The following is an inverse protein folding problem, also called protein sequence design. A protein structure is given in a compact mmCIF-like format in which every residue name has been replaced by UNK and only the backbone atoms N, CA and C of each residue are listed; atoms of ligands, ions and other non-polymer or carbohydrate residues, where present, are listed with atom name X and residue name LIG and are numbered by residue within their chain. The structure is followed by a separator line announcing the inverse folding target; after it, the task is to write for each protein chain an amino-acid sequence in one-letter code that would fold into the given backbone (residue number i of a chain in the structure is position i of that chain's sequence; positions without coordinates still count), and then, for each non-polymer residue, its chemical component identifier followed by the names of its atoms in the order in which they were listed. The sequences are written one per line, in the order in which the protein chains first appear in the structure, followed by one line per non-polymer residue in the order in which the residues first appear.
data_IF_971241779610
#
_entry.id   IF_971241779610
#
_cell.length_a   1.000
_cell.length_b   1.000
_cell.length_c   1.000
_cell.angle_alpha   90.00
_cell.angle_beta   90.00
_cell.angle_gamma   90.00
#
_symmetry.space_group_name_H-M   'P 1'
#
loop_
_entity.id
_entity.type
_entity.pdbx_description
1 polymer ?
#
# COMPACT_ATOMS: atom_id res chain seq x y z
N UNK A 1 -36.60 48.11 8.39
CA UNK A 1 -35.55 48.04 7.30
C UNK A 1 -34.24 48.83 8.25
N UNK A 2 -33.96 49.81 8.42
CA UNK A 2 -32.48 50.35 8.83
C UNK A 2 -31.95 49.64 9.48
N UNK A 3 -32.24 48.83 10.92
CA UNK A 3 -31.06 47.88 11.69
C UNK A 3 -30.84 46.64 10.90
N UNK A 4 -31.03 46.17 9.89
CA UNK A 4 -30.33 45.11 8.72
C UNK A 4 -29.45 45.82 8.38
N UNK A 5 -29.40 47.05 7.71
CA UNK A 5 -28.56 47.69 7.21
C UNK A 5 -27.43 47.92 7.71
N UNK A 6 -27.52 48.57 8.63
CA UNK A 6 -26.33 48.77 10.09
C UNK A 6 -25.67 47.84 10.45
N UNK A 7 -26.06 46.42 11.03
CA UNK A 7 -25.54 45.23 11.09
C UNK A 7 -24.98 44.96 9.59
N UNK A 8 -25.36 44.82 8.88
CA UNK A 8 -24.51 44.60 7.89
C UNK A 8 -23.08 45.38 7.09
N UNK A 9 -23.30 46.73 7.63
CA UNK A 9 -21.66 47.78 7.71
C UNK A 9 -21.08 47.29 8.83
N UNK A 10 -21.66 47.35 9.67
CA UNK A 10 -20.92 46.65 10.71
C UNK A 10 -20.09 45.31 10.73
N UNK A 11 -20.73 44.65 10.14
CA UNK A 11 -20.18 43.47 10.03
C UNK A 11 -18.81 43.37 8.73
N UNK A 12 -19.09 43.90 8.03
CA UNK A 12 -18.27 44.55 6.67
C UNK A 12 -17.14 45.04 7.16
N UNK A 13 -17.34 46.38 7.76
CA UNK A 13 -15.84 46.67 8.07
C UNK A 13 -14.80 45.71 9.41
N UNK A 14 -15.96 44.70 10.17
CA UNK A 14 -14.91 43.96 11.14
C UNK A 14 -14.24 43.38 10.30
N UNK A 15 -14.91 42.89 9.37
CA UNK A 15 -14.70 41.85 8.27
C UNK A 15 -12.62 42.73 7.69
N UNK A 16 -13.34 43.72 7.27
CA UNK A 16 -12.04 44.75 6.31
C UNK A 16 -11.37 44.79 7.29
N UNK A 17 -11.11 45.28 9.10
CA UNK A 17 -10.21 45.24 10.10
C UNK A 17 -9.58 43.97 9.96
N UNK A 18 -9.98 43.10 9.96
CA UNK A 18 -9.36 41.63 10.62
C UNK A 18 -8.78 41.51 8.99
N UNK A 19 -9.16 41.85 7.73
CA UNK A 19 -8.03 41.09 6.89
C UNK A 19 -6.69 42.15 7.16
N UNK A 20 -7.15 43.39 6.83
CA UNK A 20 -6.12 44.17 6.74
C UNK A 20 -5.21 44.27 7.91
N UNK A 21 -5.38 43.47 9.37
CA UNK A 21 -4.35 43.51 10.47
C UNK A 21 -3.79 41.99 10.19
N UNK A 22 -4.53 41.22 9.26
CA UNK A 22 -3.87 39.65 9.54
C UNK A 22 -3.68 39.29 8.41
N UNK A 23 -3.70 40.57 6.83
CA UNK A 23 -3.18 40.26 5.58
C UNK A 23 -1.76 38.67 5.04
N UNK A 24 -0.87 39.45 5.95
CA UNK A 24 0.69 38.10 6.13
C UNK A 24 0.03 37.10 6.23
N UNK A 25 -0.31 37.29 7.03
CA UNK A 25 -0.94 35.73 7.91
C UNK A 25 -1.94 35.32 7.02
N UNK A 26 -2.88 35.36 6.52
CA UNK A 26 -3.88 34.83 5.58
C UNK A 26 -3.14 34.46 4.39
N UNK A 27 -1.99 35.50 3.62
CA UNK A 27 -1.46 34.75 2.74
C UNK A 27 -0.57 33.82 2.88
N UNK A 28 0.48 33.75 4.06
CA UNK A 28 1.23 32.97 4.15
C UNK A 28 0.55 31.12 4.83
N UNK A 29 -1.12 31.50 5.11
CA UNK A 29 -1.61 30.06 5.05
C UNK A 29 -2.24 29.70 4.06
N UNK A 30 -2.49 30.54 2.92
CA UNK A 30 -2.74 29.98 1.85
C UNK A 30 -1.90 29.79 0.67
N UNK A 31 -0.52 30.05 0.80
CA UNK A 31 0.36 29.64 0.76
C UNK A 31 1.10 28.02 1.29
N UNK A 32 0.93 27.89 2.28
CA UNK A 32 1.17 26.20 2.97
C UNK A 32 0.26 25.51 2.13
N UNK A 33 -1.34 25.89 1.82
CA UNK A 33 -2.26 25.34 1.58
C UNK A 33 -1.62 24.65 0.23
N UNK A 34 -1.58 25.88 -0.44
CA UNK A 34 -1.07 25.34 -2.12
C UNK A 34 0.22 24.77 -2.18
N UNK A 35 1.30 24.38 -0.89
CA UNK A 35 2.50 23.22 -1.58
C UNK A 35 1.81 22.21 -0.60
N UNK A 36 0.97 22.41 0.00
CA UNK A 36 0.50 21.17 0.50
C UNK A 36 -0.37 20.41 -0.59
N UNK A 37 -1.12 20.68 -0.93
CA UNK A 37 -1.91 20.33 -2.62
C UNK A 37 -0.35 19.73 -3.69
N UNK A 38 0.23 20.80 -3.68
CA UNK A 38 1.41 20.32 -5.02
C UNK A 38 1.78 19.21 -4.45
N UNK A 39 2.26 19.22 -3.12
CA UNK A 39 2.92 17.68 -2.26
C UNK A 39 2.14 17.16 -2.61
N UNK A 40 0.86 16.59 -2.25
CA UNK A 40 0.32 15.75 -2.25
C UNK A 40 0.12 15.29 -3.85
N UNK A 41 -0.36 15.83 -4.73
CA UNK A 41 -0.24 15.42 -5.97
C UNK A 41 0.70 15.23 -6.54
N UNK A 42 2.51 15.93 -6.45
CA UNK A 42 4.00 14.94 -6.55
C UNK A 42 3.62 13.61 -5.69
N UNK A 43 3.54 13.36 -4.79
CA UNK A 43 3.69 11.94 -4.09
C UNK A 43 2.55 10.96 -4.92
N UNK A 44 1.31 11.51 -5.45
CA UNK A 44 0.41 10.73 -6.07
C UNK A 44 1.01 10.31 -7.79
N UNK A 45 1.91 11.03 -8.70
CA UNK A 45 2.00 10.72 -9.35
C UNK A 45 3.43 9.61 -9.59
N UNK A 46 4.19 10.29 -8.37
CA UNK A 46 5.34 9.48 -8.38
C UNK A 46 5.00 8.02 -7.83
N UNK A 47 3.79 7.73 -6.90
CA UNK A 47 3.79 6.42 -6.27
C UNK A 47 2.94 5.51 -8.03
N UNK A 48 2.18 6.07 -8.54
CA UNK A 48 1.60 5.57 -9.89
C UNK A 48 2.65 5.31 -11.05
N UNK A 49 3.69 6.08 -11.31
CA UNK A 49 4.68 5.90 -11.99
C UNK A 49 5.79 4.45 -11.34
N UNK A 50 5.60 4.30 -10.00
CA UNK A 50 6.18 3.48 -9.29
C UNK A 50 5.39 1.96 -9.77
N UNK A 51 4.31 2.46 -9.18
CA UNK A 51 3.19 1.09 -9.63
C UNK A 51 3.07 0.49 -11.19
N UNK A 52 3.17 1.42 -11.91
CA UNK A 52 3.34 0.51 -13.40
C UNK A 52 4.61 0.12 -13.62
N UNK A 53 5.73 0.74 -13.17
CA UNK A 53 7.06 0.00 -13.38
C UNK A 53 6.84 -1.46 -13.02
N UNK A 54 6.77 -1.30 -11.37
CA UNK A 54 6.30 -2.97 -10.88
C UNK A 54 5.41 -3.88 -11.93
N UNK A 55 4.00 -3.09 -12.19
CA UNK A 55 2.87 -4.01 -13.25
C UNK A 55 3.68 -4.74 -14.53
N UNK A 56 4.58 -3.60 -15.22
CA UNK A 56 5.16 -4.13 -16.13
C UNK A 56 6.65 -5.22 -15.55
N UNK A 57 7.05 -5.12 -14.58
CA UNK A 57 8.15 -5.91 -14.38
C UNK A 57 7.35 -7.37 -13.71
N UNK A 58 6.38 -7.41 -13.48
CA UNK A 58 5.11 -8.54 -13.19
C UNK A 58 4.92 -9.54 -14.03
N UNK A 59 4.65 -8.54 -15.38
CA UNK A 59 4.35 -8.85 -16.93
C UNK A 59 5.42 -10.11 -17.36
N UNK A 60 6.54 -8.82 -16.97
CA UNK A 60 7.52 -9.78 -17.85
C UNK A 60 8.11 -10.49 -16.98
N UNK A 61 8.10 -10.89 -15.51
CA UNK A 61 8.12 -12.22 -15.38
C UNK A 61 7.69 -13.07 -15.65
N UNK A 62 6.40 -12.76 -15.85
CA UNK A 62 5.01 -13.88 -16.46
C UNK A 62 6.06 -14.62 -18.13
N UNK A 63 6.54 -13.63 -18.74
CA UNK A 63 6.64 -13.34 -19.65
C UNK A 63 8.00 -14.93 -19.96
N UNK A 64 8.90 -14.52 -19.29
CA UNK A 64 10.28 -15.36 -18.87
C UNK A 64 9.59 -16.82 -18.32
N UNK A 65 8.96 -16.57 -17.07
CA UNK A 65 8.15 -18.19 -16.90
C UNK A 65 7.21 -18.99 -18.11
N UNK A 66 6.51 -18.41 -18.70
CA UNK A 66 6.28 -19.12 -19.83
C UNK A 66 7.28 -19.34 -21.35
N UNK A 67 8.50 -18.54 -21.36
CA UNK A 67 9.20 -19.03 -21.79
C UNK A 67 10.65 -19.82 -21.52
N UNK A 68 10.16 -20.64 -20.24
CA UNK A 68 11.02 -21.76 -19.51
C UNK A 68 12.30 -21.01 -18.82
N UNK A 69 11.99 -19.36 -18.79
CA UNK A 69 12.96 -19.26 -18.27
C UNK A 69 13.17 -18.63 -16.67
N UNK A 70 12.88 -19.99 -15.87
CA UNK A 70 12.39 -20.48 -14.58
C UNK A 70 13.44 -18.94 -13.62
N UNK A 71 14.61 -19.20 -13.93
CA UNK A 71 15.48 -18.02 -13.01
C UNK A 71 15.33 -16.86 -13.37
N UNK A 72 15.03 -16.05 -14.16
CA UNK A 72 14.94 -15.02 -15.19
C UNK A 72 13.37 -14.48 -14.09
N UNK A 73 12.61 -15.11 -14.02
CA UNK A 73 11.52 -14.84 -13.78
C UNK A 73 11.07 -15.36 -12.00
N UNK A 74 12.08 -15.92 -11.57
CA UNK A 74 12.11 -15.84 -10.26
C UNK A 74 12.71 -14.69 -9.81
N UNK A 75 14.04 -14.03 -10.16
CA UNK A 75 15.05 -13.08 -9.55
C UNK A 75 13.84 -11.98 -9.97
N UNK A 76 13.33 -11.09 -10.62
CA UNK A 76 12.29 -10.08 -10.68
C UNK A 76 11.38 -10.38 -9.83
N UNK A 77 10.45 -12.08 -9.99
CA UNK A 77 9.57 -11.85 -8.85
C UNK A 77 9.95 -11.50 -7.46
N UNK A 78 11.51 -11.81 -7.37
CA UNK A 78 11.99 -11.66 -5.96
C UNK A 78 12.08 -10.09 -5.69
N UNK A 79 12.50 -9.18 -6.63
CA UNK A 79 12.53 -8.00 -6.37
C UNK A 79 11.35 -7.24 -6.69
N UNK A 80 10.39 -7.79 -6.67
CA UNK A 80 8.65 -7.23 -6.42
C UNK A 80 8.94 -7.56 -5.20
N UNK A 81 8.87 -8.86 -4.84
CA UNK A 81 8.07 -8.87 -3.45
C UNK A 81 9.10 -8.25 -2.51
N UNK A 82 10.72 -7.79 -2.86
CA UNK A 82 11.30 -6.53 -1.73
C UNK A 82 10.95 -5.15 -2.01
N UNK A 83 10.29 -5.08 -2.98
CA UNK A 83 9.88 -3.68 -3.53
C UNK A 83 8.35 -2.92 -2.32
N UNK A 84 8.26 -3.83 -1.69
CA UNK A 84 6.88 -4.49 -0.82
C UNK A 84 5.85 -2.91 -1.53
N UNK A 85 5.65 -3.61 -2.60
CA UNK A 85 4.43 -2.92 -3.25
C UNK A 85 3.09 -3.36 -3.21
N UNK A 86 1.99 -2.87 -2.20
CA UNK A 86 1.01 -3.49 -1.31
C UNK A 86 0.29 -4.45 -2.51
N UNK A 87 0.34 -4.67 -3.65
CA UNK A 87 -0.25 -5.32 -4.65
C UNK A 87 0.36 -6.38 -5.23
N UNK A 88 1.17 -5.67 -5.84
CA UNK A 88 2.06 -7.12 -6.85
C UNK A 88 3.38 -7.58 -6.40
N UNK A 89 4.00 -7.18 -4.87
CA UNK A 89 4.55 -8.44 -3.83
C UNK A 89 3.50 -9.28 -3.24
N UNK A 90 2.59 -9.52 -3.39
CA UNK A 90 1.65 -10.74 -2.97
C UNK A 90 1.35 -11.34 -4.33
N UNK A 91 0.73 -11.00 -4.91
CA UNK A 91 0.75 -12.19 -6.33
C UNK A 91 2.68 -12.20 -6.68
N UNK A 92 3.24 -11.41 -6.98
CA UNK A 92 4.85 -12.51 -7.13
C UNK A 92 5.30 -13.43 -6.15
N UNK A 93 4.59 -12.80 -4.51
CA UNK A 93 5.36 -14.02 -3.32
C UNK A 93 4.00 -15.51 -3.91
N UNK A 94 2.64 -15.43 -4.49
CA UNK A 94 1.71 -16.54 -4.98
C UNK A 94 2.26 -17.03 -6.06
N UNK A 95 2.87 -16.33 -7.12
CA UNK A 95 3.40 -16.86 -8.38
C UNK A 95 4.65 -18.10 -8.33
N UNK A 96 5.61 -17.60 -7.04
CA UNK A 96 6.38 -18.09 -6.76
C UNK A 96 6.36 -19.37 -5.86
N UNK A 97 5.69 -19.32 -5.21
CA UNK A 97 4.68 -20.48 -4.72
C UNK A 97 4.18 -21.31 -5.37
N UNK A 98 3.36 -20.93 -6.24
CA UNK A 98 2.71 -21.63 -7.80
C UNK A 98 3.09 -22.46 -8.22
N UNK A 99 4.30 -22.21 -8.56
CA UNK A 99 5.35 -22.49 -9.90
C UNK A 99 6.80 -23.09 -9.50
N UNK A 100 6.43 -23.11 -7.94
CA UNK A 100 7.57 -23.74 -7.32
C UNK A 100 9.14 -23.56 -7.53
N UNK A 101 9.50 -22.02 -7.67
CA UNK A 101 10.33 -21.50 -7.96
C UNK A 101 11.23 -20.99 -7.28
N UNK A 102 11.55 -21.25 -6.06
CA UNK A 102 11.94 -21.51 -4.71
C UNK A 102 11.77 -22.58 -3.73
N UNK A 103 12.58 -23.22 -3.65
CA UNK A 103 12.37 -24.36 -2.79
C UNK A 103 12.83 -24.30 -1.64
N UNK A 104 13.93 -22.87 -0.89
CA UNK A 104 13.90 -23.00 0.59
C UNK A 104 12.64 -22.28 1.19
N UNK A 105 12.24 -23.26 2.33
CA UNK A 105 11.10 -22.78 2.86
C UNK A 105 11.78 -21.84 3.59
N UNK A 106 12.54 -21.41 4.09
CA UNK A 106 13.21 -20.35 5.19
C UNK A 106 13.20 -19.13 4.65
N UNK A 107 13.17 -19.11 2.71
CA UNK A 107 13.29 -17.90 2.36
C UNK A 107 11.98 -17.67 1.99
N UNK A 108 10.84 -18.76 1.68
CA UNK A 108 9.71 -18.82 1.57
C UNK A 108 8.88 -17.62 2.75
N UNK A 109 9.00 -18.24 3.79
CA UNK A 109 8.43 -17.30 5.32
C UNK A 109 9.08 -16.21 5.48
N UNK A 110 10.31 -15.75 5.26
CA UNK A 110 10.70 -14.48 5.41
C UNK A 110 9.76 -14.03 4.03
N UNK A 111 9.55 -14.17 2.97
CA UNK A 111 8.83 -13.33 2.14
C UNK A 111 7.13 -12.74 2.62
N UNK A 112 6.43 -13.67 3.27
CA UNK A 112 5.57 -13.99 3.99
C UNK A 112 5.57 -13.21 5.46
N UNK A 113 6.57 -13.12 5.84
CA UNK A 113 6.92 -11.89 6.87
C UNK A 113 6.82 -10.50 6.55
N UNK A 114 7.52 -10.38 4.89
CA UNK A 114 7.56 -9.00 4.29
C UNK A 114 6.21 -8.49 3.85
N UNK A 115 5.35 -9.21 3.43
CA UNK A 115 4.41 -8.93 2.97
C UNK A 115 3.12 -9.06 4.27
N UNK A 116 3.51 -9.72 5.54
CA UNK A 116 2.62 -9.35 6.88
C UNK A 116 2.65 -8.08 7.11
N UNK A 117 4.24 -7.16 6.61
CA UNK A 117 4.09 -6.14 8.13
C UNK A 117 3.79 -4.91 6.40
N UNK A 118 3.90 -5.48 5.60
CA UNK A 118 2.90 -4.07 4.20
C UNK A 118 1.29 -3.86 4.92
N UNK A 119 0.35 -5.19 5.06
CA UNK A 119 -0.79 -5.95 5.26
C UNK A 119 -0.89 -5.49 6.73
N UNK A 120 -0.61 -5.56 7.71
CA UNK A 120 -0.41 -5.57 9.24
C UNK A 120 -1.90 -5.28 9.80
N UNK A 121 -2.71 -4.38 9.02
CA UNK A 121 -3.91 -3.98 9.11
C UNK A 121 -5.47 -4.12 8.09
N UNK A 122 -5.29 -4.68 7.44
CA UNK A 122 -5.86 -4.46 6.02
C UNK A 122 -6.40 -6.16 6.13
N UNK A 123 -7.56 -6.01 5.43
CA UNK A 123 -8.79 -7.33 5.17
C UNK A 123 -8.27 -8.47 4.38
N UNK A 124 -6.96 -8.13 3.88
CA UNK A 124 -6.43 -9.17 3.19
C UNK A 124 -5.25 -9.86 3.95
N UNK A 125 -5.04 -9.19 5.54
CA UNK A 125 -4.14 -10.02 6.43
C UNK A 125 -4.90 -11.40 6.54
N UNK A 126 -5.45 -11.44 6.51
CA UNK A 126 -6.72 -13.06 6.77
C UNK A 126 -6.25 -13.88 5.41
N UNK A 127 -6.44 -13.58 4.51
CA UNK A 127 -6.13 -14.06 3.10
C UNK A 127 -4.32 -14.60 3.04
N UNK A 128 -3.19 -13.55 3.51
CA UNK A 128 -2.57 -13.52 3.22
C UNK A 128 -1.84 -14.94 4.71
N UNK A 129 -2.59 -14.59 5.92
CA UNK A 129 -2.28 -15.85 6.52
C UNK A 129 -2.48 -17.30 6.44
N UNK A 130 -4.04 -17.43 5.65
CA UNK A 130 -4.23 -18.44 5.05
C UNK A 130 -3.65 -19.24 4.23
N UNK A 131 -3.33 -17.92 3.23
CA UNK A 131 -2.24 -18.85 2.08
C UNK A 131 -0.81 -19.66 2.78
N UNK A 132 -0.22 -18.74 3.53
CA UNK A 132 0.97 -19.06 4.61
C UNK A 132 0.64 -20.31 5.37
N UNK A 133 -0.37 -20.71 5.39
CA UNK A 133 -0.96 -21.50 6.64
C UNK A 133 -0.46 -23.12 5.68
N UNK A 134 -1.62 -23.13 4.49
CA UNK A 134 -1.94 -23.81 3.13
C UNK A 134 -0.36 -24.31 2.82
N UNK A 135 0.53 -23.22 2.81
CA UNK A 135 1.91 -23.27 2.07
C UNK A 135 2.64 -24.28 3.18
N UNK A 136 2.66 -24.02 4.65
CA UNK A 136 3.37 -24.61 5.45
C UNK A 136 2.71 -26.04 5.50
N UNK A 137 1.23 -26.72 5.48
CA UNK A 137 1.01 -27.91 5.26
C UNK A 137 1.86 -28.20 4.16
N UNK A 138 1.91 -28.15 2.72
CA UNK A 138 2.27 -28.66 1.76
C UNK A 138 3.42 -28.85 2.04
N UNK A 139 3.95 -28.24 2.82
CA UNK A 139 5.34 -28.83 3.05
C UNK A 139 6.16 -28.93 4.75
N UNK A 140 5.03 -29.75 4.90
CA UNK A 140 5.38 -30.73 5.66
C UNK A 140 5.36 -29.92 7.13
N UNK A 141 5.06 -28.76 7.53
CA UNK A 141 4.88 -27.88 9.23
C UNK A 141 3.34 -27.81 9.18
N UNK A 142 3.05 -28.93 9.19
CA UNK A 142 1.13 -29.54 9.20
C UNK A 142 0.40 -28.49 10.55
N UNK A 143 1.42 -28.68 12.07
CA UNK A 143 0.73 -28.39 13.36
C UNK A 143 1.29 -26.76 13.14
N UNK A 144 1.99 -25.89 12.50
CA UNK A 144 2.27 -24.48 12.52
C UNK A 144 1.07 -24.34 11.63
N UNK A 145 0.72 -24.73 10.35
CA UNK A 145 -0.19 -24.44 9.62
C UNK A 145 -1.81 -24.41 10.24
N UNK A 146 -2.22 -25.66 11.08
CA UNK A 146 -3.16 -25.77 11.66
C UNK A 146 -3.14 -24.83 12.55
N UNK A 147 -2.20 -24.27 13.35
CA UNK A 147 -2.64 -23.25 14.76
C UNK A 147 -3.09 -22.00 13.63
N UNK A 148 -2.09 -21.79 12.82
CA UNK A 148 -2.64 -20.27 11.64
C UNK A 148 -4.23 -20.49 11.36
N UNK A 149 -4.44 -21.74 10.73
CA UNK A 149 -5.84 -22.13 10.33
C UNK A 149 -7.09 -21.63 11.68
N UNK A 150 -6.31 -22.50 12.98
CA UNK A 150 -7.27 -21.71 14.16
C UNK A 150 -7.90 -20.81 14.11
N UNK A 151 -6.31 -20.04 14.46
CA UNK A 151 -6.67 -18.57 14.80
C UNK A 151 -7.45 -17.63 13.50
N UNK A 152 -7.12 -18.00 12.26
CA UNK A 152 -8.09 -17.15 11.83
C UNK A 152 -10.12 -17.76 12.16
N UNK A 153 -9.95 -18.66 12.74
CA UNK A 153 -11.09 -19.20 12.84
C UNK A 153 -12.23 -18.53 14.01
N UNK A 154 -11.27 -18.64 15.11
CA UNK A 154 -11.33 -18.04 15.98
C UNK A 154 -11.38 -16.62 16.11
N UNK A 155 -10.78 -15.70 15.12
CA UNK A 155 -11.19 -14.06 14.81
C UNK A 155 -12.52 -13.75 14.36
N UNK A 156 -12.71 -14.68 13.47
CA UNK A 156 -14.01 -14.59 12.65
C UNK A 156 -15.33 -15.02 13.85
N UNK A 157 -15.27 -15.58 14.84
CA UNK A 157 -15.97 -15.65 16.20
C UNK A 157 -16.89 -14.02 16.74
#
# INVERSE_FOLDING_TARGET
MEQNVDKKIEFKSKLDNFYNTNKIKIYAFFCILIILVISTIYIKINNEKKNALIAQKYIEAGLYLSSDQKEKSKNIYEEIILSKNKFYSILALYSIIEKDLITDQKKILNYFEIIEKIKKKDEQADIINFKKALYLIKSGNIDKGQLILRKLIENES
#
